data_IF_935190955665
#
_entry.id   IF_935190955665
#
_cell.length_a   1.000
_cell.length_b   1.000
_cell.length_c   1.000
_cell.angle_alpha   90.00
_cell.angle_beta   90.00
_cell.angle_gamma   90.00
#
_symmetry.space_group_name_H-M   'P 1'
#
loop_
_entity.id
_entity.type
_entity.pdbx_description
1 polymer ?
#
# COMPACT_ATOMS: atom_id res chain seq x y z
N UNK A 1 -19.17 11.12 7.45
CA UNK A 1 -18.34 10.19 6.96
C UNK A 1 -16.70 9.28 6.78
N UNK A 2 -16.33 8.72 7.61
CA UNK A 2 -15.06 7.94 7.54
C UNK A 2 -14.86 6.23 7.10
N UNK A 3 -14.06 6.48 5.97
CA UNK A 3 -14.01 5.02 5.07
C UNK A 3 -12.58 4.39 5.21
N UNK A 4 -12.22 3.12 5.36
CA UNK A 4 -11.30 2.68 5.63
C UNK A 4 -11.03 1.55 4.09
N UNK A 5 -9.83 2.09 3.79
CA UNK A 5 -10.01 0.84 2.33
C UNK A 5 -8.27 0.23 2.90
N UNK A 6 -8.82 -1.01 2.44
CA UNK A 6 -7.15 -1.70 2.12
C UNK A 6 -7.42 -2.04 0.44
N UNK A 7 -5.69 -2.31 0.41
CA UNK A 7 -5.13 -1.53 -0.90
C UNK A 7 -3.87 -2.64 -0.93
N UNK A 8 -4.25 -3.36 -2.22
CA UNK A 8 -3.26 -3.79 -2.70
C UNK A 8 -2.32 -3.24 -4.17
N UNK A 9 -1.03 -3.46 -4.08
CA UNK A 9 -0.39 -2.88 -5.91
C UNK A 9 1.03 -2.98 -6.11
N UNK A 10 1.17 -3.25 -6.96
CA UNK A 10 2.81 -3.67 -7.46
C UNK A 10 3.05 -2.04 -7.80
N UNK A 11 4.30 -1.71 -6.63
CA UNK A 11 4.76 -0.76 -6.52
C UNK A 11 5.70 -0.19 -8.04
N UNK A 12 6.13 -1.17 -8.53
CA UNK A 12 7.71 -1.16 -9.52
C UNK A 12 7.70 0.38 -10.86
N UNK A 13 6.70 0.67 -10.54
CA UNK A 13 6.19 1.57 -11.36
C UNK A 13 5.97 2.98 -10.97
N UNK A 14 6.24 3.21 -9.60
CA UNK A 14 5.53 4.03 -8.77
C UNK A 14 6.74 4.86 -8.05
N UNK A 15 6.35 5.88 -7.93
CA UNK A 15 7.44 6.73 -6.88
C UNK A 15 6.88 6.36 -5.54
N UNK A 16 6.77 5.06 -5.81
CA UNK A 16 6.33 5.36 -3.78
C UNK A 16 4.15 5.53 -3.35
N UNK A 17 4.11 5.36 -2.06
CA UNK A 17 3.02 5.84 -1.97
C UNK A 17 2.66 7.11 -1.80
N UNK A 18 3.70 8.15 -1.21
CA UNK A 18 3.48 9.39 -0.97
C UNK A 18 2.87 10.80 -1.98
N UNK A 19 1.75 11.13 -2.64
CA UNK A 19 1.83 11.88 -3.43
C UNK A 19 2.93 13.15 -3.19
N UNK A 20 3.46 13.29 -4.77
CA UNK A 20 4.45 14.39 -4.66
C UNK A 20 4.25 15.35 -5.76
N UNK A 21 5.00 16.82 -5.33
CA UNK A 21 3.97 17.76 -6.19
C UNK A 21 4.85 17.56 -7.72
N UNK A 22 6.28 16.82 -7.73
CA UNK A 22 6.68 16.66 -9.04
C UNK A 22 5.86 16.02 -10.38
N UNK A 23 5.24 14.85 -9.93
CA UNK A 23 4.66 13.96 -10.18
C UNK A 23 3.50 13.05 -9.74
N UNK A 24 2.64 12.71 -10.91
CA UNK A 24 1.36 11.81 -10.68
C UNK A 24 1.64 10.30 -10.34
N UNK A 25 2.77 9.90 -10.71
CA UNK A 25 2.99 8.47 -10.56
C UNK A 25 3.10 8.10 -8.85
N UNK A 26 2.94 8.13 -8.09
CA UNK A 26 2.43 7.41 -6.97
C UNK A 26 0.83 7.09 -6.46
N UNK A 27 0.77 5.92 -5.48
CA UNK A 27 -0.10 5.02 -5.25
C UNK A 27 -1.17 6.13 -4.54
N UNK A 28 -1.57 7.08 -3.58
CA UNK A 28 -2.04 7.90 -3.23
C UNK A 28 -2.56 9.31 -4.44
N UNK A 29 -1.73 9.07 -5.11
CA UNK A 29 -1.71 10.41 -6.30
C UNK A 29 -2.95 9.47 -6.98
N UNK A 30 -2.79 8.72 -7.28
CA UNK A 30 -4.25 7.80 -8.40
C UNK A 30 -5.59 7.54 -7.54
N UNK A 31 -5.25 7.39 -6.21
CA UNK A 31 -6.50 7.09 -5.64
C UNK A 31 -7.21 8.61 -5.14
N UNK A 32 -6.55 9.42 -5.01
CA UNK A 32 -6.81 10.74 -4.54
C UNK A 32 -7.18 11.50 -5.71
N UNK A 33 -6.88 11.44 -7.12
CA UNK A 33 -7.47 11.78 -8.38
C UNK A 33 -8.93 11.52 -8.97
N UNK A 34 -9.33 9.56 -8.27
CA UNK A 34 -10.50 9.02 -8.87
C UNK A 34 -11.60 9.12 -7.84
N UNK A 35 -11.15 9.69 -6.69
CA UNK A 35 -11.97 9.87 -5.15
C UNK A 35 -12.59 11.41 -5.10
N UNK A 36 -11.45 12.35 -5.79
CA UNK A 36 -11.68 13.66 -6.31
C UNK A 36 -12.63 13.87 -7.48
N UNK A 37 -12.76 13.04 -8.43
CA UNK A 37 -13.32 12.64 -9.68
C UNK A 37 -14.52 12.31 -9.06
N UNK A 38 -14.85 11.75 -7.90
CA UNK A 38 -16.31 11.08 -8.03
C UNK A 38 -16.73 11.99 -6.84
N UNK A 39 -16.68 12.91 -6.09
CA UNK A 39 -16.80 13.71 -4.91
C UNK A 39 -16.62 14.73 -5.64
N UNK A 40 -16.19 15.34 -6.91
CA UNK A 40 -16.20 16.74 -7.25
C UNK A 40 -15.31 17.61 -6.29
N UNK A 41 -14.82 17.08 -5.44
CA UNK A 41 -13.85 18.21 -4.30
C UNK A 41 -12.47 17.34 -4.64
N UNK A 42 -11.38 18.11 -3.72
CA UNK A 42 -10.17 17.31 -3.02
C UNK A 42 -10.38 16.21 -1.90
N UNK A 43 -10.09 14.95 -2.34
CA UNK A 43 -10.02 14.43 -1.18
C UNK A 43 -8.99 14.13 -0.63
N UNK A 44 -8.30 14.13 0.50
CA UNK A 44 -6.90 13.51 0.97
C UNK A 44 -7.12 12.14 1.91
N UNK A 45 -6.17 11.23 1.57
CA UNK A 45 -5.58 9.94 1.68
C UNK A 45 -4.68 9.61 3.42
N UNK A 46 -5.23 9.68 4.30
CA UNK A 46 -4.12 9.21 4.89
C UNK A 46 -3.47 7.69 5.33
N UNK A 47 -2.95 7.19 4.57
CA UNK A 47 -2.16 5.81 4.09
C UNK A 47 -1.57 5.40 5.89
N UNK A 48 -1.37 4.22 6.56
CA UNK A 48 -0.74 3.52 7.45
C UNK A 48 0.55 3.73 7.53
N UNK A 49 1.37 3.19 6.37
CA UNK A 49 2.74 3.51 5.82
C UNK A 49 2.84 3.99 4.83
N UNK A 50 3.75 5.04 4.35
CA UNK A 50 4.61 4.93 3.47
C UNK A 50 5.73 4.25 2.63
N UNK A 51 5.47 3.85 1.64
CA UNK A 51 6.37 2.67 1.15
C UNK A 51 7.47 3.84 0.06
N UNK A 52 8.53 3.26 -0.03
CA UNK A 52 9.61 3.69 -1.04
C UNK A 52 9.51 3.70 -2.68
N UNK A 53 9.58 3.80 -3.84
CA UNK A 53 9.74 3.77 -5.06
C UNK A 53 9.91 2.42 -5.02
N UNK A 54 9.27 1.24 -5.98
CA UNK A 54 9.21 0.47 -6.02
C UNK A 54 8.68 -0.66 -5.32
N UNK A 55 8.59 -0.35 -3.93
CA UNK A 55 7.60 -1.31 -3.05
C UNK A 55 6.48 -1.60 -3.62
N UNK A 56 5.93 -2.91 -2.96
CA UNK A 56 4.87 -3.64 -3.53
C UNK A 56 4.29 -3.31 -1.72
N UNK A 57 2.87 -3.62 -1.85
CA UNK A 57 1.91 -3.65 -0.71
C UNK A 57 1.08 -4.93 -1.02
N UNK A 58 0.78 -5.90 -0.27
CA UNK A 58 -0.56 -6.87 -0.57
C UNK A 58 -1.42 -6.66 0.37
N UNK A 59 -1.65 -5.54 1.54
CA UNK A 59 -2.62 -5.27 2.57
C UNK A 59 -2.23 -3.99 3.29
N UNK A 60 -2.12 -2.73 2.21
CA UNK A 60 -2.04 -1.57 2.74
C UNK A 60 -3.26 -1.34 3.15
N UNK A 61 -3.33 0.00 4.78
CA UNK A 61 -4.82 0.59 4.91
C UNK A 61 -4.47 1.63 4.90
N UNK A 62 -5.60 2.46 4.38
CA UNK A 62 -5.84 3.62 4.37
C UNK A 62 -7.38 4.23 4.26
N UNK A 63 -7.31 5.56 5.20
CA UNK A 63 -8.86 6.01 5.55
C UNK A 63 -8.66 7.63 4.76
N UNK A 64 -10.21 7.88 4.09
CA UNK A 64 -10.46 9.09 4.25
C UNK A 64 -11.84 9.22 4.58
N UNK A 65 -12.25 10.90 4.23
CA UNK A 65 -13.65 11.11 5.26
C UNK A 65 -13.82 11.88 3.81
N UNK A 66 -15.29 11.82 3.54
CA UNK A 66 -16.64 12.29 2.94
C UNK A 66 -17.25 13.05 4.21
N UNK A 67 -18.16 14.46 3.35
CA UNK A 67 -19.26 14.49 4.14
C UNK A 67 -20.64 13.75 4.42
N UNK A 68 -21.32 14.30 4.97
CA UNK A 68 -22.42 12.64 5.50
C UNK A 68 -23.40 12.95 4.67
N UNK A 69 -23.72 13.12 3.97
CA UNK A 69 -24.77 13.64 2.76
C UNK A 69 -24.07 13.02 1.65
N UNK A 70 -23.02 13.35 1.18
CA UNK A 70 -22.10 12.81 0.27
C UNK A 70 -22.29 10.83 0.50
N UNK A 71 -22.31 10.49 1.48
CA UNK A 71 -21.88 8.91 2.04
C UNK A 71 -22.47 7.83 1.04
N UNK A 72 -21.94 6.84 0.55
CA UNK A 72 -21.86 5.80 -0.57
C UNK A 72 -21.67 4.70 0.10
N UNK A 73 -22.60 3.62 -0.13
CA UNK A 73 -22.30 2.52 0.13
C UNK A 73 -21.12 2.04 0.12
N UNK A 74 -20.15 1.20 0.93
CA UNK A 74 -19.06 0.57 0.25
C UNK A 74 -18.59 0.03 -0.57
N UNK A 75 -19.35 -1.29 -0.94
CA UNK A 75 -19.25 -2.25 -1.92
C UNK A 75 -19.36 -0.80 -3.44
N UNK A 76 -20.55 -0.03 -3.24
CA UNK A 76 -20.17 0.81 -4.42
C UNK A 76 -18.83 1.72 -4.78
N UNK A 77 -18.51 1.80 -3.46
CA UNK A 77 -16.92 3.01 -3.69
C UNK A 77 -16.07 2.19 -3.90
N UNK A 78 -16.14 0.40 -3.35
CA UNK A 78 -15.00 -0.40 -4.14
C UNK A 78 -14.93 -0.32 -5.59
N UNK A 79 -16.54 -0.70 -5.94
CA UNK A 79 -16.49 -1.12 -7.18
C UNK A 79 -16.02 0.24 -8.25
N UNK A 80 -16.38 1.57 -7.71
CA UNK A 80 -16.43 2.62 -8.35
C UNK A 80 -14.32 2.83 -8.44
N UNK A 81 -13.53 3.05 -7.38
CA UNK A 81 -12.61 3.14 -7.43
C UNK A 81 -11.65 2.17 -8.41
N UNK A 82 -11.82 0.74 -8.06
CA UNK A 82 -11.54 -0.18 -9.16
C UNK A 82 -11.87 -0.12 -10.62
N UNK A 83 -12.62 0.78 -10.80
CA UNK A 83 -13.07 0.90 -12.65
C UNK A 83 -12.32 1.52 -12.67
N UNK A 84 -11.79 2.72 -12.53
CA UNK A 84 -10.78 3.37 -12.58
C UNK A 84 -9.48 3.59 -12.26
N UNK A 85 -9.18 2.39 -11.45
CA UNK A 85 -7.82 1.78 -10.97
C UNK A 85 -7.01 1.86 -12.47
N UNK A 86 -5.41 1.34 -12.43
CA UNK A 86 -4.71 1.16 -12.99
C UNK A 86 -4.51 -0.53 -13.05
N UNK A 87 -4.21 -1.43 -14.00
CA UNK A 87 -4.45 -2.97 -13.19
C UNK A 87 -3.33 -3.05 -12.18
N UNK A 88 -2.19 -2.40 -12.08
CA UNK A 88 -1.41 -2.90 -10.35
C UNK A 88 -1.84 -2.18 -9.38
N UNK A 89 -2.66 -1.31 -8.93
CA UNK A 89 -3.55 -1.12 -8.08
C UNK A 89 -5.10 -1.44 -8.10
N UNK A 90 -4.80 -2.09 -6.61
CA UNK A 90 -6.45 -2.89 -6.54
C UNK A 90 -6.70 -2.43 -4.77
N UNK A 91 -8.19 -2.18 -4.72
CA UNK A 91 -8.45 -1.80 -3.75
C UNK A 91 -9.46 -3.10 -3.27
N UNK A 92 -9.04 -3.93 -2.25
CA UNK A 92 -9.49 -5.31 -1.42
C UNK A 92 -10.66 -5.25 -1.16
N UNK A 93 -11.18 -3.78 -0.44
CA UNK A 93 -11.82 -3.55 0.52
C UNK A 93 -12.13 -2.21 1.13
N UNK A 94 -13.81 -2.09 0.86
CA UNK A 94 -13.70 -1.21 1.77
C UNK A 94 -14.98 -0.96 3.06
N UNK A 95 -14.74 -0.19 4.25
CA UNK A 95 -15.56 -0.19 5.08
C UNK A 95 -15.82 0.57 5.98
N UNK A 96 -17.05 1.33 5.93
CA UNK A 96 -17.44 2.32 7.14
C UNK A 96 -16.25 2.14 8.42
N UNK A 97 -15.97 3.31 8.67
CA UNK A 97 -14.79 3.33 10.23
C UNK A 97 -15.83 4.42 10.73
N UNK A 98 -14.91 4.09 11.70
CA UNK A 98 -15.30 5.25 12.98
C UNK A 98 -15.02 6.84 12.68
N UNK A 99 -15.72 7.44 13.10
CA UNK A 99 -14.87 9.26 12.84
C UNK A 99 -13.81 9.86 12.94
N UNK A 100 -13.55 8.94 14.29
CA UNK A 100 -11.63 9.30 14.81
C UNK A 100 -11.14 7.90 14.57
N UNK A 101 -11.31 7.16 13.54
CA UNK A 101 -10.43 6.29 13.20
C UNK A 101 -9.33 6.73 12.08
N UNK A 102 -7.90 6.73 12.37
CA UNK A 102 -6.68 7.12 11.22
C UNK A 102 -5.89 6.12 10.72
N UNK A 103 -5.55 5.78 9.58
CA UNK A 103 -5.25 4.41 9.64
C UNK A 103 -3.20 4.63 9.99
N UNK A 104 -2.63 5.59 9.93
CA UNK A 104 -1.48 5.46 10.69
C UNK A 104 -1.06 5.54 12.52
N UNK A 105 -2.62 6.51 13.09
CA UNK A 105 -2.04 6.28 14.52
C UNK A 105 -2.83 4.77 14.85
N UNK A 106 -3.59 4.36 14.50
CA UNK A 106 -4.53 2.93 14.70
C UNK A 106 -3.98 1.60 14.51
N UNK A 107 -2.63 2.39 13.76
CA UNK A 107 -2.24 0.85 13.53
C UNK A 107 -1.21 -0.21 14.42
N UNK A 108 -1.86 -1.06 14.40
CA UNK A 108 -1.32 -1.90 15.51
C UNK A 108 0.01 -3.16 15.48
N UNK A 109 0.36 -2.62 13.88
CA UNK A 109 1.07 -3.76 13.41
C UNK A 109 1.29 -3.40 12.16
N UNK A 110 2.79 -3.36 11.12
CA UNK A 110 3.05 -3.85 10.32
C UNK A 110 3.79 -5.10 9.95
N UNK A 111 3.87 -5.42 8.50
CA UNK A 111 4.65 -6.36 8.50
C UNK A 111 5.75 -6.11 6.83
N UNK A 112 6.90 -6.54 7.08
CA UNK A 112 7.43 -6.20 5.86
C UNK A 112 8.10 -7.18 5.62
N UNK A 113 8.37 -7.67 4.18
CA UNK A 113 8.82 -9.23 3.99
C UNK A 113 9.58 -8.77 2.35
N UNK A 114 11.06 -9.36 3.05
CA UNK A 114 12.39 -9.23 1.68
C UNK A 114 12.42 -10.56 1.29
N UNK A 115 12.19 -10.87 -0.28
CA UNK A 115 12.02 -12.15 -0.80
C UNK A 115 13.18 -12.11 -1.58
N UNK A 116 14.20 -12.99 -1.31
CA UNK A 116 15.30 -13.41 -2.02
C UNK A 116 15.87 -14.72 -2.78
N UNK A 117 16.16 -14.44 -3.82
CA UNK A 117 16.50 -15.92 -4.16
C UNK A 117 17.58 -16.00 -4.29
N UNK A 118 18.03 -17.57 -3.48
CA UNK A 118 19.61 -17.86 -3.30
C UNK A 118 20.23 -17.83 -3.93
N UNK A 119 21.75 -17.67 -3.88
CA UNK A 119 23.01 -17.95 -4.97
C UNK A 119 23.02 -19.13 -5.20
N UNK A 120 22.94 -19.28 -6.96
CA UNK A 120 23.46 -20.32 -7.56
C UNK A 120 21.28 -20.60 -8.27
N UNK A 121 20.74 -20.48 -7.38
CA UNK A 121 19.44 -20.56 -7.87
C UNK A 121 18.63 -19.63 -8.74
N UNK A 122 17.88 -19.81 -9.64
CA UNK A 122 17.29 -18.63 -10.85
C UNK A 122 16.02 -18.97 -10.74
N UNK A 123 15.25 -18.04 -10.56
CA UNK A 123 13.68 -17.88 -11.06
C UNK A 123 13.05 -16.74 -11.73
N UNK A 124 13.07 -16.96 -13.13
CA UNK A 124 12.47 -16.14 -14.25
C UNK A 124 11.46 -14.85 -14.02
N UNK A 125 10.78 -16.07 -13.02
CA UNK A 125 9.28 -15.39 -13.16
C UNK A 125 8.66 -14.70 -11.96
N UNK A 126 10.06 -14.89 -10.60
CA UNK A 126 10.17 -13.84 -9.70
C UNK A 126 10.59 -12.41 -9.72
N UNK A 127 11.36 -12.57 -10.85
CA UNK A 127 12.71 -11.45 -10.65
C UNK A 127 12.12 -10.13 -10.57
N UNK A 128 11.17 -9.76 -10.11
CA UNK A 128 10.82 -8.52 -10.36
C UNK A 128 10.23 -8.57 -8.69
N UNK A 129 9.74 -9.26 -7.82
CA UNK A 129 9.39 -9.53 -6.76
C UNK A 129 10.77 -9.99 -6.18
N UNK A 130 11.74 -10.57 -5.74
CA UNK A 130 12.52 -11.05 -5.27
C UNK A 130 14.19 -10.60 -5.99
N UNK A 131 15.11 -10.50 -5.21
CA UNK A 131 16.57 -10.42 -5.22
C UNK A 131 17.01 -11.00 -5.32
N UNK A 132 18.05 -11.52 -6.44
CA UNK A 132 19.10 -12.30 -6.49
C UNK A 132 20.19 -12.13 -6.03
N UNK A 133 20.67 -12.80 -4.79
CA UNK A 133 21.83 -12.79 -4.64
C UNK A 133 22.97 -12.95 -5.41
N UNK A 134 23.67 -12.08 -5.29
CA UNK A 134 25.11 -12.73 -5.72
C UNK A 134 26.24 -13.77 -5.24
N UNK A 135 26.10 -14.00 -3.79
CA UNK A 135 26.86 -14.47 -3.13
C UNK A 135 26.29 -15.60 -2.10
N UNK A 136 26.82 -16.34 -1.59
CA UNK A 136 26.17 -17.24 -0.32
C UNK A 136 25.37 -16.41 0.74
N UNK A 137 24.27 -16.45 1.14
CA UNK A 137 24.21 -16.13 2.79
C UNK A 137 24.52 -17.02 4.06
N UNK A 138 24.76 -16.21 4.72
CA UNK A 138 25.32 -16.85 6.07
C UNK A 138 23.88 -16.57 6.89
N UNK A 139 23.18 -17.64 6.97
CA UNK A 139 21.58 -17.74 7.32
C UNK A 139 21.44 -18.03 9.01
N UNK A 140 22.67 -18.60 9.45
CA UNK A 140 22.88 -18.10 11.06
C UNK A 140 22.88 -17.10 11.61
N UNK A 141 24.49 -16.64 10.70
CA UNK A 141 24.92 -15.01 11.46
C UNK A 141 23.25 -13.94 11.36
N UNK A 142 22.66 -14.30 10.24
CA UNK A 142 21.34 -13.23 10.17
C UNK A 142 20.27 -13.45 11.10
N UNK A 143 20.16 -14.86 11.76
CA UNK A 143 19.34 -15.15 12.36
C UNK A 143 19.95 -14.56 13.96
N UNK A 144 21.16 -14.51 14.26
CA UNK A 144 22.03 -13.85 15.25
C UNK A 144 21.94 -12.45 15.31
N UNK A 145 22.10 -11.74 14.25
CA UNK A 145 21.61 -10.55 14.13
C UNK A 145 20.38 -9.93 14.28
N UNK A 146 19.20 -11.01 13.59
CA UNK A 146 18.22 -10.45 14.01
C UNK A 146 17.66 -10.66 15.54
N UNK A 147 18.27 -11.15 16.19
CA UNK A 147 18.03 -11.20 17.53
C UNK A 147 18.34 -9.73 18.17
N UNK A 148 19.19 -9.30 17.90
CA UNK A 148 19.32 -7.93 18.18
C UNK A 148 18.77 -6.68 18.07
N UNK A 149 17.35 -7.11 17.17
CA UNK A 149 16.18 -5.71 16.66
C UNK A 149 15.05 -6.36 17.00
N UNK A 150 14.67 -6.94 17.84
CA UNK A 150 13.57 -7.80 18.56
C UNK A 150 13.58 -6.74 19.59
N UNK A 151 12.27 -6.28 19.52
CA UNK A 151 12.15 -5.52 20.67
C UNK A 151 11.09 -5.44 21.76
N UNK A 152 11.31 -4.92 23.20
CA UNK A 152 10.08 -5.59 23.99
C UNK A 152 8.35 -4.93 23.59
#
# INVERSE_FOLDING_TARGET
MNYRMQIQYDGARYRGWQRQAATGDTIQGKLEAILTRRFGRNIEIDGASRTDAGVHALAQIANFHVADDEAVEPEELQKYINQYLPEDIAVTGVVAAGERFHSRLNATGKTYEYHLIPYGTYDVFVRKYAWQMTEPLDIEAMREAAGHVLGS
#
